data_IF_348384933918
#
_entry.id   IF_348384933918
#
_cell.length_a   1.000
_cell.length_b   1.000
_cell.length_c   1.000
_cell.angle_alpha   90.00
_cell.angle_beta   90.00
_cell.angle_gamma   90.00
#
_symmetry.space_group_name_H-M   'P 1'
#
loop_
_entity.id
_entity.type
_entity.pdbx_description
1 polymer ?
#
# COMPACT_ATOMS: atom_id res chain seq x y z
N UNK A 1 58.23 -57.71 4.25
CA UNK A 1 57.13 -58.23 4.61
C UNK A 1 56.01 -57.19 3.44
N UNK A 2 55.35 -58.12 2.78
CA UNK A 2 54.31 -58.27 1.69
C UNK A 2 53.03 -58.52 2.17
N UNK A 3 52.24 -57.69 2.43
CA UNK A 3 50.98 -57.54 3.02
C UNK A 3 50.14 -58.25 1.58
N UNK A 4 49.65 -59.32 1.26
CA UNK A 4 48.91 -59.47 0.00
C UNK A 4 47.43 -59.10 0.36
N UNK A 5 46.75 -58.33 -0.22
CA UNK A 5 45.49 -57.56 -0.31
C UNK A 5 44.55 -58.61 -0.60
N UNK A 6 43.81 -59.26 0.65
CA UNK A 6 42.89 -60.31 -0.05
C UNK A 6 41.66 -59.87 -0.23
N UNK A 7 41.55 -59.74 -1.57
CA UNK A 7 40.55 -59.16 -2.12
C UNK A 7 39.26 -60.23 -1.69
N UNK A 8 38.54 -59.67 -1.68
CA UNK A 8 37.15 -60.38 -1.31
C UNK A 8 36.65 -61.25 -2.25
N UNK A 9 36.18 -62.12 -1.81
CA UNK A 9 35.43 -63.02 -3.54
C UNK A 9 33.90 -62.90 -2.95
N UNK A 10 33.58 -61.77 -3.86
CA UNK A 10 32.59 -61.68 -3.79
C UNK A 10 32.27 -62.83 -4.61
N UNK A 11 30.91 -63.34 -4.33
CA UNK A 11 29.63 -64.57 -4.37
C UNK A 11 28.86 -63.97 -5.30
N UNK A 12 28.68 -64.69 -6.73
CA UNK A 12 27.95 -64.36 -7.59
C UNK A 12 26.50 -63.57 -7.31
N UNK A 13 25.74 -64.20 -6.22
CA UNK A 13 24.74 -63.67 -5.36
C UNK A 13 24.93 -62.43 -4.92
N UNK A 14 26.19 -61.90 -4.27
CA UNK A 14 26.26 -60.66 -3.16
C UNK A 14 26.76 -59.49 -4.19
N UNK A 15 27.14 -60.28 -5.78
CA UNK A 15 27.30 -58.79 -6.87
C UNK A 15 26.09 -58.45 -7.46
N UNK A 16 25.02 -59.65 -7.59
CA UNK A 16 23.96 -59.29 -7.92
C UNK A 16 23.41 -58.24 -6.98
N UNK A 17 23.09 -58.38 -5.89
CA UNK A 17 22.51 -57.80 -4.44
C UNK A 17 22.88 -56.00 -4.32
N UNK A 18 24.14 -56.36 -5.02
CA UNK A 18 24.82 -55.26 -4.55
C UNK A 18 24.46 -54.29 -5.66
N UNK A 19 24.24 -54.83 -7.39
CA UNK A 19 24.07 -54.26 -8.26
C UNK A 19 22.52 -53.73 -8.28
N UNK A 20 21.58 -54.63 -7.70
CA UNK A 20 20.12 -53.87 -7.86
C UNK A 20 19.96 -52.80 -6.61
N UNK A 21 20.44 -53.10 -5.89
CA UNK A 21 20.60 -52.32 -4.33
C UNK A 21 21.14 -50.67 -5.00
N UNK A 22 22.26 -50.85 -6.09
CA UNK A 22 23.02 -49.06 -6.27
C UNK A 22 21.85 -48.88 -7.01
N UNK A 23 21.20 -49.84 -7.92
CA UNK A 23 20.72 -49.02 -8.90
C UNK A 23 19.44 -48.40 -8.86
N UNK A 24 18.73 -48.96 -7.61
CA UNK A 24 17.73 -48.70 -6.72
C UNK A 24 17.83 -47.38 -6.37
N UNK A 25 19.07 -47.45 -5.60
CA UNK A 25 19.63 -46.11 -4.85
C UNK A 25 19.15 -44.85 -5.98
N UNK A 26 20.25 -45.00 -6.88
CA UNK A 26 20.83 -44.17 -8.28
C UNK A 26 19.25 -43.09 -8.58
N UNK A 27 18.43 -44.78 -8.82
CA UNK A 27 16.55 -44.04 -9.26
C UNK A 27 16.57 -43.20 -8.02
N UNK A 28 16.55 -43.33 -6.39
CA UNK A 28 15.59 -42.39 -5.54
C UNK A 28 16.35 -41.02 -5.86
N UNK A 29 17.77 -41.27 -5.62
CA UNK A 29 17.97 -39.99 -5.38
C UNK A 29 17.78 -39.07 -6.99
N UNK A 30 18.32 -39.89 -7.92
CA UNK A 30 17.61 -38.97 -9.41
C UNK A 30 16.15 -38.46 -8.81
N UNK A 31 15.34 -39.26 -8.86
CA UNK A 31 13.74 -38.95 -8.91
C UNK A 31 13.38 -37.71 -7.52
N UNK A 32 14.15 -37.92 -6.51
CA UNK A 32 14.96 -36.90 -5.40
C UNK A 32 14.60 -34.99 -5.47
N UNK A 33 16.10 -35.23 -6.50
CA UNK A 33 16.61 -34.14 -7.25
C UNK A 33 15.58 -33.42 -8.30
N UNK A 34 15.26 -34.18 -8.87
CA UNK A 34 14.54 -33.88 -9.94
C UNK A 34 12.99 -33.39 -9.23
N UNK A 35 12.52 -33.66 -8.35
CA UNK A 35 11.65 -33.71 -8.37
C UNK A 35 11.76 -32.35 -7.17
N UNK A 36 12.38 -31.59 -6.29
CA UNK A 36 12.96 -31.04 -5.77
C UNK A 36 13.00 -29.63 -6.93
N UNK A 37 13.99 -30.39 -7.76
CA UNK A 37 14.39 -29.24 -8.74
C UNK A 37 12.82 -28.31 -9.32
N UNK A 38 11.96 -29.05 -10.13
CA UNK A 38 11.26 -28.75 -10.38
C UNK A 38 9.90 -28.07 -9.80
N UNK A 39 9.76 -28.87 -8.41
CA UNK A 39 8.71 -27.75 -7.62
C UNK A 39 9.55 -27.05 -7.17
N UNK A 40 10.66 -26.91 -7.28
CA UNK A 40 11.23 -25.20 -6.72
C UNK A 40 11.07 -24.29 -7.29
N UNK A 41 11.20 -24.57 -9.16
CA UNK A 41 11.52 -23.82 -9.91
C UNK A 41 9.60 -23.23 -9.55
N UNK A 42 8.62 -24.15 -10.04
CA UNK A 42 6.75 -23.94 -9.92
C UNK A 42 6.33 -23.30 -8.51
N UNK A 43 6.63 -23.19 -7.68
CA UNK A 43 6.50 -22.81 -6.18
C UNK A 43 7.38 -21.08 -6.36
N UNK A 44 8.20 -21.24 -6.94
CA UNK A 44 8.92 -19.86 -7.07
C UNK A 44 7.74 -19.04 -8.33
N UNK A 45 7.64 -19.20 -9.30
CA UNK A 45 7.41 -18.86 -10.21
C UNK A 45 5.66 -18.17 -10.05
N UNK A 46 4.66 -18.92 -9.13
CA UNK A 46 3.64 -19.29 -8.77
C UNK A 46 3.10 -18.08 -8.06
N UNK A 47 4.45 -18.14 -6.77
CA UNK A 47 4.90 -16.73 -5.80
C UNK A 47 4.77 -15.58 -6.06
N UNK A 48 5.43 -15.51 -7.33
CA UNK A 48 6.01 -14.09 -7.92
C UNK A 48 4.75 -13.88 -9.06
N UNK A 49 4.01 -14.77 -9.81
CA UNK A 49 2.68 -14.44 -10.17
C UNK A 49 1.43 -13.98 -9.56
N UNK A 50 1.88 -14.38 -8.36
CA UNK A 50 0.28 -14.27 -7.53
C UNK A 50 1.10 -12.94 -6.58
N UNK A 51 1.68 -12.61 -6.53
CA UNK A 51 2.41 -11.27 -5.82
C UNK A 51 2.05 -10.39 -6.63
N UNK A 52 2.50 -10.17 -7.93
CA UNK A 52 1.90 -9.81 -9.23
C UNK A 52 0.64 -9.11 -9.13
N UNK A 53 -0.56 -10.63 -9.27
CA UNK A 53 -1.74 -10.60 -9.09
C UNK A 53 -2.09 -9.67 -7.90
N UNK A 54 -1.71 -9.90 -6.99
CA UNK A 54 -2.61 -9.32 -5.69
C UNK A 54 -1.94 -7.86 -5.66
N UNK A 55 -0.22 -7.83 -6.02
CA UNK A 55 -0.19 -6.16 -5.74
C UNK A 55 -1.08 -5.31 -6.62
N UNK A 56 -1.35 -5.58 -8.01
CA UNK A 56 -2.14 -5.25 -8.82
C UNK A 56 -3.41 -4.52 -8.30
N UNK A 57 -3.88 -5.61 -7.95
CA UNK A 57 -6.01 -5.69 -7.25
C UNK A 57 -5.35 -4.35 -6.03
N UNK A 58 -4.35 -4.29 -4.93
CA UNK A 58 -4.44 -3.65 -3.82
C UNK A 58 -4.10 -2.22 -4.79
N UNK A 59 -3.20 -2.13 -6.02
CA UNK A 59 -2.90 -0.46 -6.47
C UNK A 59 -4.11 -0.23 -7.44
N UNK A 60 -5.17 -1.10 -7.92
CA UNK A 60 -6.96 -1.09 -8.44
C UNK A 60 -7.35 -0.44 -7.24
N UNK A 61 -7.54 -1.21 -6.60
CA UNK A 61 -8.73 -0.86 -5.07
C UNK A 61 -8.01 0.19 -3.89
N UNK A 62 -6.75 0.63 -3.91
CA UNK A 62 -6.52 2.03 -4.05
C UNK A 62 -6.80 2.99 -4.70
N UNK A 63 -6.46 3.17 -5.88
CA UNK A 63 -6.65 4.12 -6.96
C UNK A 63 -8.15 4.30 -6.65
N UNK A 64 -9.16 3.20 -6.65
CA UNK A 64 -10.29 3.77 -6.81
C UNK A 64 -11.02 4.65 -5.37
N UNK A 65 -10.07 3.97 -4.18
CA UNK A 65 -10.46 4.59 -3.26
C UNK A 65 -10.02 5.84 -3.21
N UNK A 66 -8.92 6.60 -3.80
CA UNK A 66 -8.32 7.47 -4.14
C UNK A 66 -9.55 8.42 -4.82
N UNK A 67 -9.76 8.18 -5.97
CA UNK A 67 -10.77 8.45 -7.07
C UNK A 67 -12.47 8.82 -6.20
N UNK A 68 -12.56 7.87 -5.34
CA UNK A 68 -14.06 8.22 -4.91
C UNK A 68 -13.88 9.50 -3.49
N UNK A 69 -12.62 9.83 -3.33
CA UNK A 69 -12.10 10.84 -2.42
C UNK A 69 -11.98 12.19 -2.96
N UNK A 70 -11.46 12.26 -3.93
CA UNK A 70 -11.27 12.84 -4.81
C UNK A 70 -13.16 13.89 -5.02
N UNK A 71 -13.34 12.66 -5.57
CA UNK A 71 -14.85 12.95 -6.41
C UNK A 71 -16.04 13.53 -5.36
N UNK A 72 -15.03 13.01 -3.89
CA UNK A 72 -16.48 13.92 -2.61
C UNK A 72 -16.19 15.12 -2.21
N UNK A 73 -14.50 15.18 -2.09
CA UNK A 73 -13.60 16.61 -2.22
C UNK A 73 -14.40 17.52 -3.16
N UNK A 74 -14.18 17.28 -4.21
CA UNK A 74 -14.61 18.19 -5.61
C UNK A 74 -16.19 18.47 -5.53
N UNK A 75 -17.09 16.97 -4.91
CA UNK A 75 -18.52 18.07 -5.03
C UNK A 75 -18.80 18.81 -3.58
N UNK A 76 -17.96 18.86 -2.51
CA UNK A 76 -17.93 19.35 -1.35
C UNK A 76 -17.46 21.16 -1.52
N UNK A 77 -16.32 21.10 -2.53
CA UNK A 77 -15.68 22.26 -3.10
C UNK A 77 -16.56 23.20 -3.51
N UNK A 78 -17.24 22.49 -4.82
CA UNK A 78 -18.89 23.48 -5.67
C UNK A 78 -19.42 24.00 -4.87
N UNK A 79 -20.25 22.82 -3.73
CA UNK A 79 -21.33 23.65 -2.99
C UNK A 79 -20.80 24.46 -1.65
N UNK A 80 -19.32 24.19 -1.37
CA UNK A 80 -19.09 25.30 -0.58
C UNK A 80 -19.06 26.39 -1.37
N UNK A 81 -18.29 26.48 -2.34
CA UNK A 81 -18.24 27.59 -3.40
C UNK A 81 -19.40 28.15 -3.93
N UNK A 82 -20.93 27.44 -3.73
CA UNK A 82 -21.61 28.76 -3.45
C UNK A 82 -22.34 29.37 -2.64
N UNK A 83 -22.12 29.10 -1.57
CA UNK A 83 -22.20 29.99 -0.19
C UNK A 83 -21.01 29.64 0.77
N UNK A 84 -20.02 30.02 0.58
CA UNK A 84 -18.52 29.82 1.28
C UNK A 84 -18.85 30.84 3.03
N UNK A 85 -19.83 32.15 2.36
CA UNK A 85 -20.32 32.55 4.15
C UNK A 85 -20.51 32.09 5.32
N UNK A 86 -21.39 31.15 4.34
CA UNK A 86 -22.12 30.35 5.41
C UNK A 86 -21.57 29.57 6.49
N UNK A 87 -21.64 30.18 7.71
CA UNK A 87 -20.78 29.46 9.03
C UNK A 87 -21.51 27.57 9.10
N UNK A 88 -22.81 27.23 8.81
CA UNK A 88 -23.45 26.11 9.04
C UNK A 88 -23.03 25.36 7.90
N UNK A 89 -23.31 25.78 7.00
CA UNK A 89 -22.78 24.88 5.56
C UNK A 89 -21.65 24.66 5.87
N UNK A 90 -20.81 25.30 6.57
CA UNK A 90 -19.23 24.92 6.57
C UNK A 90 -18.83 23.99 7.46
N UNK A 91 -19.69 24.03 7.97
CA UNK A 91 -19.18 22.96 9.72
C UNK A 91 -20.10 21.57 9.45
N UNK A 92 -21.47 21.76 8.68
CA UNK A 92 -21.95 20.51 7.98
C UNK A 92 -21.50 19.54 7.03
N UNK A 93 -20.52 20.54 5.92
CA UNK A 93 -19.81 19.44 5.32
C UNK A 93 -18.63 19.48 5.35
N UNK A 94 -17.63 19.67 6.54
CA UNK A 94 -16.34 19.72 7.16
C UNK A 94 -16.88 17.67 7.71
N UNK A 95 -18.01 17.87 8.96
CA UNK A 95 -18.80 17.14 9.39
C UNK A 95 -19.37 15.74 8.25
N UNK A 96 -19.85 15.90 7.30
CA UNK A 96 -20.59 14.99 6.38
C UNK A 96 -19.30 14.37 5.63
N UNK A 97 -18.01 15.28 5.21
CA UNK A 97 -17.30 14.39 5.06
C UNK A 97 -16.24 13.72 5.39
N UNK A 98 -15.84 13.94 6.70
CA UNK A 98 -15.55 13.39 7.59
C UNK A 98 -16.76 11.71 7.91
N UNK A 99 -17.94 12.08 8.24
CA UNK A 99 -18.70 10.94 8.19
C UNK A 99 -18.40 9.93 7.18
N UNK A 100 -18.57 10.26 5.85
CA UNK A 100 -18.84 9.60 4.75
C UNK A 100 -17.22 8.79 4.47
N UNK A 101 -16.59 9.02 4.81
CA UNK A 101 -15.08 8.58 4.43
C UNK A 101 -14.52 7.86 5.95
N UNK A 102 -14.27 6.23 6.37
CA UNK A 102 -13.60 6.05 7.17
C UNK A 102 -12.54 6.45 6.68
N UNK A 103 -12.03 6.94 5.66
CA UNK A 103 -10.42 6.96 5.37
C UNK A 103 -9.73 8.81 5.74
N UNK A 104 -10.44 9.27 6.21
CA UNK A 104 -10.59 11.04 6.56
C UNK A 104 -9.95 10.80 8.09
N UNK A 105 -9.23 10.94 8.59
CA UNK A 105 -8.12 11.17 9.99
C UNK A 105 -9.18 12.54 10.57
N UNK A 106 -9.18 13.66 9.65
CA UNK A 106 -10.04 15.13 9.88
C UNK A 106 -9.69 16.07 8.73
N UNK A 107 -10.74 16.62 8.34
CA UNK A 107 -10.80 17.45 7.16
C UNK A 107 -10.79 18.72 8.28
N UNK A 108 -10.45 20.26 6.96
CA UNK A 108 -9.84 20.93 7.38
C UNK A 108 -10.74 22.08 6.00
N UNK A 109 -11.06 23.24 6.96
CA UNK A 109 -11.74 24.30 5.73
C UNK A 109 -10.65 25.24 5.88
N UNK A 110 -9.74 26.01 5.29
CA UNK A 110 -9.08 27.25 5.48
C UNK A 110 -9.34 28.29 4.44
N UNK A 111 -8.58 29.60 4.78
CA UNK A 111 -9.18 30.79 4.16
C UNK A 111 -8.36 31.04 2.91
N UNK A 112 -8.00 32.20 2.33
CA UNK A 112 -7.01 32.47 1.03
C UNK A 112 -5.76 32.26 2.03
N UNK A 113 -5.54 33.06 3.55
CA UNK A 113 -4.65 33.02 4.16
C UNK A 113 -4.09 32.04 4.69
N UNK A 114 -4.65 31.09 4.87
CA UNK A 114 -4.20 29.36 5.53
C UNK A 114 -4.75 29.43 6.62
N UNK A 115 -5.70 30.47 7.64
CA UNK A 115 -6.11 30.34 8.29
C UNK A 115 -7.58 29.30 8.41
N UNK A 116 -7.38 28.33 9.42
CA UNK A 116 -8.54 27.16 9.58
C UNK A 116 -10.10 28.15 9.95
N UNK A 117 -10.75 27.47 9.41
CA UNK A 117 -12.50 28.44 9.40
C UNK A 117 -13.44 27.49 10.21
N UNK A 118 -12.97 26.20 9.71
CA UNK A 118 -13.88 24.79 10.08
C UNK A 118 -12.73 23.75 10.20
N UNK A 119 -13.02 23.25 10.98
CA UNK A 119 -12.13 21.20 10.97
C UNK A 119 -13.25 20.48 11.21
N UNK A 120 -13.28 19.31 11.65
CA UNK A 120 -13.85 18.24 12.13
C UNK A 120 -12.45 17.20 12.16
N UNK A 121 -12.86 15.99 13.27
CA UNK A 121 -13.53 15.99 14.63
C UNK A 121 -13.25 17.52 15.12
N UNK A 122 -14.03 17.76 16.04
CA UNK A 122 -13.88 18.70 16.83
C UNK A 122 -12.59 19.12 18.24
N UNK A 123 -12.34 17.46 18.78
CA UNK A 123 -11.45 17.81 19.29
C UNK A 123 -9.80 17.19 19.78
N UNK A 124 -9.73 17.64 18.02
CA UNK A 124 -8.52 17.60 17.50
C UNK A 124 -8.09 19.10 18.69
N UNK A 125 -7.36 18.64 18.88
CA UNK A 125 -6.43 20.20 19.59
C UNK A 125 -5.47 20.43 18.37
N UNK A 126 -5.11 21.56 17.82
CA UNK A 126 -4.97 22.11 16.71
C UNK A 126 -4.04 23.05 17.07
N UNK A 127 -2.63 22.95 16.23
CA UNK A 127 -2.19 24.34 16.50
C UNK A 127 -1.61 25.02 15.13
N UNK A 128 -3.15 25.91 15.63
CA UNK A 128 -3.15 26.80 14.38
C UNK A 128 -2.32 27.33 13.64
N UNK A 129 -0.85 27.90 14.56
CA UNK A 129 0.46 28.25 13.87
C UNK A 129 0.93 27.72 13.34
N UNK A 130 1.00 25.95 13.04
CA UNK A 130 1.80 24.98 12.71
C UNK A 130 0.99 24.59 10.73
N UNK A 131 -0.24 25.03 10.91
CA UNK A 131 -1.10 24.54 9.56
C UNK A 131 -1.03 25.62 8.46
N UNK A 132 -0.65 27.06 8.70
CA UNK A 132 -0.30 27.60 7.86
C UNK A 132 0.70 27.55 6.84
N UNK A 133 1.57 26.88 6.85
CA UNK A 133 3.37 26.09 6.41
C UNK A 133 2.75 24.77 6.33
N UNK A 134 1.61 23.71 6.20
CA UNK A 134 1.12 22.88 5.44
C UNK A 134 1.63 22.92 3.71
N UNK A 135 2.43 22.38 3.74
CA UNK A 135 2.73 21.95 1.97
C UNK A 135 1.40 21.88 1.12
N UNK A 136 0.69 21.22 1.40
CA UNK A 136 -0.47 20.73 0.99
C UNK A 136 -1.84 21.98 0.57
N UNK A 137 -1.57 22.82 1.64
CA UNK A 137 -2.45 24.05 1.54
C UNK A 137 -2.22 24.81 0.44
N UNK A 138 -0.45 25.42 0.97
CA UNK A 138 0.05 26.12 -0.01
C UNK A 138 0.36 26.17 -1.14
N UNK A 139 0.61 24.75 -1.93
CA UNK A 139 0.30 24.36 -2.92
C UNK A 139 -0.80 24.35 -4.09
N UNK A 140 -1.32 23.89 -3.05
CA UNK A 140 -3.11 23.85 -3.75
C UNK A 140 -3.13 25.52 -3.55
N UNK A 141 -3.18 26.35 -3.20
CA UNK A 141 -3.77 27.94 -3.23
C UNK A 141 -3.11 28.28 -4.10
N UNK A 142 -1.66 27.82 -4.16
CA UNK A 142 -1.00 28.27 -5.58
C UNK A 142 -1.44 27.88 -6.93
N UNK A 143 -1.31 26.84 -7.15
CA UNK A 143 -1.64 26.25 -8.16
C UNK A 143 -3.07 26.09 -8.77
N UNK A 144 -4.47 26.70 -7.92
CA UNK A 144 -5.69 26.50 -7.92
C UNK A 144 -6.15 24.99 -8.75
N UNK A 145 -5.12 24.39 -8.22
CA UNK A 145 -5.44 22.49 -8.34
C UNK A 145 -5.81 21.88 -7.38
N UNK A 146 -6.25 20.25 -7.29
CA UNK A 146 -6.27 19.58 -6.41
C UNK A 146 -4.88 18.80 -6.11
N UNK A 147 -4.34 19.46 -4.93
CA UNK A 147 -3.01 18.88 -4.71
C UNK A 147 -2.71 17.33 -3.31
N UNK A 148 -1.90 16.20 -3.89
CA UNK A 148 -2.02 15.46 -3.22
C UNK A 148 -0.72 15.63 -2.14
N UNK A 149 -0.05 15.56 -1.37
CA UNK A 149 1.31 15.68 -0.59
C UNK A 149 1.98 13.86 -0.49
N UNK A 150 3.24 13.80 -0.52
CA UNK A 150 3.80 13.32 -0.54
C UNK A 150 3.52 12.48 1.14
N UNK A 151 3.66 11.15 1.49
CA UNK A 151 3.27 10.67 2.68
C UNK A 151 4.48 11.11 3.59
N UNK A 152 3.81 11.84 4.85
CA UNK A 152 5.15 12.26 6.04
C UNK A 152 4.40 12.02 7.34
N UNK A 153 5.22 12.36 8.24
CA UNK A 153 5.51 11.97 9.80
C UNK A 153 4.37 13.11 10.44
N UNK A 154 3.44 13.01 11.00
CA UNK A 154 2.64 14.07 11.59
C UNK A 154 3.05 14.18 12.35
N UNK A 155 2.58 15.43 13.30
CA UNK A 155 2.93 16.39 14.94
C UNK A 155 2.80 14.90 16.16
N UNK A 156 1.37 13.96 15.33
CA UNK A 156 0.93 12.89 16.56
C UNK A 156 1.74 11.76 15.66
N UNK A 157 2.53 11.66 15.27
CA UNK A 157 3.62 10.30 14.92
C UNK A 157 3.09 9.72 14.06
N UNK A 158 2.14 9.73 13.62
CA UNK A 158 0.87 8.44 12.40
C UNK A 158 1.51 9.37 11.07
N UNK A 159 1.63 8.61 10.09
CA UNK A 159 2.02 8.62 8.65
C UNK A 159 0.59 9.00 7.97
N UNK A 160 0.47 10.25 7.65
CA UNK A 160 -0.44 10.82 6.75
C UNK A 160 -0.46 10.79 5.18
N UNK A 161 -1.26 11.45 4.78
CA UNK A 161 -1.39 12.31 3.46
C UNK A 161 -2.33 13.02 3.67
N UNK A 162 -1.84 14.38 2.98
CA UNK A 162 -3.01 15.55 2.59
C UNK A 162 -3.53 15.63 1.09
N UNK A 163 -4.74 15.49 1.24
CA UNK A 163 -5.35 15.80 0.21
C UNK A 163 -6.09 17.17 -0.05
N UNK A 164 -5.27 18.31 -0.71
CA UNK A 164 -6.20 19.80 -0.71
C UNK A 164 -6.99 19.75 -2.08
N UNK A 165 -8.13 20.12 -1.67
CA UNK A 165 -8.75 21.16 -3.11
C UNK A 165 -9.32 22.32 -3.00
N UNK A 166 -9.05 22.91 -4.13
CA UNK A 166 -9.53 24.42 -4.03
C UNK A 166 -10.95 24.87 -4.57
N UNK A 167 -11.36 25.78 -3.40
CA UNK A 167 -12.69 26.05 -3.64
C UNK A 167 -12.74 27.34 -4.39
N UNK A 168 -13.62 27.42 -5.16
CA UNK A 168 -14.00 28.71 -6.14
C UNK A 168 -14.98 29.14 -6.15
N UNK A 169 -15.57 30.73 -5.55
CA UNK A 169 -16.61 31.17 -5.23
C UNK A 169 -16.89 31.70 -6.95
N UNK A 170 -18.76 31.76 -7.20
CA UNK A 170 -19.16 31.66 -8.69
C UNK A 170 -18.92 32.97 -9.35
N UNK A 171 -17.88 33.73 -9.06
CA UNK A 171 -16.74 34.55 -9.80
C UNK A 171 -15.79 34.30 -10.74
N UNK A 172 -15.19 33.05 -9.80
CA UNK A 172 -14.05 32.40 -10.37
C UNK A 172 -12.56 32.49 -9.39
#
# INVERSE_FOLDING_TARGET
MRQVLLAPRLNLRSLILLLTVLSVTCLFVFAFFFVNYTVKERLIDNSLALNAEYSSRIAAHTNYQFEEILKNLRFSAKLLGQDFASASLRNSETARLKSQSGHFNSVFLVDREGHIISFFPTSLKIDSKQIHKTLGITESLKRKQTYISSPYWSSTKRLIVIISEPIFDTQG
#
